data_IF_280979802031
#
_entry.id   IF_280979802031
#
_cell.length_a   1.000
_cell.length_b   1.000
_cell.length_c   1.000
_cell.angle_alpha   90.00
_cell.angle_beta   90.00
_cell.angle_gamma   90.00
#
_symmetry.space_group_name_H-M   'P 1'
#
loop_
_entity.id
_entity.type
_entity.pdbx_description
1 polymer ?
#
# COMPACT_ATOMS: atom_id res chain seq x y z
N UNK A 1 20.16 14.90 11.62
CA UNK A 1 18.78 14.55 12.32
C UNK A 1 18.90 15.26 13.97
N UNK A 2 17.70 15.42 14.13
CA UNK A 2 17.39 16.18 15.64
C UNK A 2 16.83 15.32 16.44
N UNK A 3 16.91 15.67 17.52
CA UNK A 3 16.48 14.76 19.13
C UNK A 3 14.67 14.80 18.51
N UNK A 4 14.19 15.71 18.48
CA UNK A 4 12.35 15.30 18.19
C UNK A 4 12.15 14.65 16.80
N UNK A 5 12.83 14.60 15.69
CA UNK A 5 12.85 13.83 14.46
C UNK A 5 12.82 12.66 14.92
N UNK A 6 14.10 12.03 15.50
CA UNK A 6 14.48 10.92 15.69
C UNK A 6 13.55 10.22 16.64
N UNK A 7 12.83 11.23 17.62
CA UNK A 7 11.85 10.61 18.59
C UNK A 7 10.64 9.88 17.84
N UNK A 8 10.09 10.90 16.92
CA UNK A 8 8.98 10.93 15.72
C UNK A 8 9.36 8.99 15.08
N UNK A 9 10.34 8.81 14.65
CA UNK A 9 11.02 8.02 13.73
C UNK A 9 10.64 6.10 14.90
N UNK A 10 11.26 6.80 15.68
CA UNK A 10 11.36 5.59 16.84
C UNK A 10 9.63 5.27 17.43
N UNK A 11 9.05 6.04 17.20
CA UNK A 11 7.87 6.26 17.53
C UNK A 11 7.15 5.24 16.71
N UNK A 12 7.07 5.82 15.43
CA UNK A 12 6.53 5.48 14.22
C UNK A 12 7.08 3.81 13.84
N UNK A 13 8.55 3.68 14.01
CA UNK A 13 8.49 1.94 13.76
C UNK A 13 8.01 1.55 14.83
N UNK A 14 7.25 1.21 15.67
CA UNK A 14 5.97 0.47 16.90
C UNK A 14 4.96 0.54 16.23
N UNK A 15 4.53 1.24 15.40
CA UNK A 15 2.64 1.24 14.72
C UNK A 15 3.16 -0.28 14.22
N UNK A 16 1.99 -0.91 14.38
CA UNK A 16 1.52 -1.91 13.50
C UNK A 16 0.06 -1.48 12.79
N UNK A 17 -0.12 -1.29 11.34
CA UNK A 17 -0.71 -0.74 10.80
C UNK A 17 -1.53 -2.36 10.74
N UNK A 18 -2.74 -1.82 10.85
CA UNK A 18 -4.03 -2.77 10.78
C UNK A 18 -4.42 -3.47 8.96
N UNK A 19 -4.87 -4.52 9.19
CA UNK A 19 -4.83 -5.38 7.71
C UNK A 19 -5.63 -4.70 6.65
N UNK A 20 -6.55 -3.19 6.96
CA UNK A 20 -7.88 -2.53 5.94
C UNK A 20 -5.89 -1.24 5.39
N UNK A 21 -5.55 -0.78 6.54
CA UNK A 21 -4.61 -0.01 6.14
C UNK A 21 -2.85 -0.73 5.54
N UNK A 22 -2.95 -1.94 5.86
CA UNK A 22 -1.75 -2.29 4.82
C UNK A 22 -2.37 -2.87 3.17
N UNK A 23 -3.41 -2.99 3.37
CA UNK A 23 -4.11 -3.24 2.14
C UNK A 23 -4.21 -1.67 1.12
N UNK A 24 -4.32 -0.73 1.55
CA UNK A 24 -4.03 0.47 1.53
C UNK A 24 -2.80 0.96 0.70
N UNK A 25 -2.17 0.62 1.64
CA UNK A 25 -0.46 1.00 1.59
C UNK A 25 -0.30 0.17 -0.06
N UNK A 26 -0.64 -1.57 0.05
CA UNK A 26 -0.69 -2.64 -0.83
C UNK A 26 -0.38 -2.13 -2.02
N UNK A 27 -2.04 -1.46 -2.45
CA UNK A 27 -2.26 -1.05 -3.75
C UNK A 27 -1.95 0.81 -4.24
N UNK A 28 -1.47 1.52 -2.79
CA UNK A 28 -0.31 2.34 -3.14
C UNK A 28 0.60 2.31 -3.81
N UNK A 29 1.30 1.30 -3.52
CA UNK A 29 2.21 1.15 -3.98
C UNK A 29 2.40 0.46 -5.38
N UNK A 30 1.52 -0.30 -5.69
CA UNK A 30 1.20 -0.96 -7.02
C UNK A 30 0.93 -0.07 -7.49
N UNK A 31 0.06 0.58 -7.79
CA UNK A 31 -0.23 1.79 -8.24
C UNK A 31 0.95 2.88 -8.79
N UNK A 32 1.39 3.35 -7.27
CA UNK A 32 3.15 3.90 -7.66
C UNK A 32 3.97 3.26 -8.74
N UNK A 33 4.41 2.37 -8.29
CA UNK A 33 5.14 1.63 -9.44
C UNK A 33 4.79 1.68 -10.59
N UNK A 34 3.95 1.13 -10.74
CA UNK A 34 3.43 0.68 -12.45
C UNK A 34 3.13 2.14 -13.15
N UNK A 35 1.91 2.76 -12.06
CA UNK A 35 1.65 4.27 -13.34
C UNK A 35 3.22 5.23 -13.99
N UNK A 36 4.08 5.11 -12.99
CA UNK A 36 5.21 5.75 -13.14
C UNK A 36 6.24 4.90 -13.89
N UNK A 37 6.00 3.82 -14.30
CA UNK A 37 6.47 3.33 -16.36
C UNK A 37 5.12 3.30 -17.15
N UNK A 38 4.18 3.31 -16.08
CA UNK A 38 3.14 3.44 -17.87
C UNK A 38 1.87 4.39 -17.33
N UNK A 39 2.08 5.33 -17.70
CA UNK A 39 0.74 6.59 -17.46
C UNK A 39 -0.89 5.93 -17.37
N UNK A 40 -0.97 5.10 -18.49
CA UNK A 40 -2.28 4.68 -18.95
C UNK A 40 -2.40 3.37 -17.76
N UNK A 41 -1.99 2.75 -16.80
CA UNK A 41 -2.37 2.28 -15.53
C UNK A 41 -2.86 2.89 -14.83
N UNK A 42 -3.67 3.02 -14.85
CA UNK A 42 -4.69 3.70 -13.49
C UNK A 42 -4.64 3.07 -12.10
N UNK A 43 -5.34 4.31 -11.26
CA UNK A 43 -5.85 3.40 -9.97
C UNK A 43 -7.30 2.77 -9.94
N UNK A 44 -7.95 2.70 -10.38
CA UNK A 44 -9.15 1.98 -10.58
C UNK A 44 -8.75 0.63 -11.33
N UNK A 45 -8.01 0.89 -11.95
CA UNK A 45 -7.43 -0.56 -12.67
C UNK A 45 -6.70 -1.39 -11.96
N UNK A 46 -5.53 -0.87 -10.70
CA UNK A 46 -5.73 -1.32 -9.59
C UNK A 46 -6.10 -1.97 -8.53
N UNK A 47 -7.65 -1.05 -8.47
CA UNK A 47 -8.10 -1.13 -7.37
C UNK A 47 -8.74 -2.52 -7.93
N UNK A 48 -9.15 -2.80 -8.78
CA UNK A 48 -10.12 -3.94 -9.41
C UNK A 48 -9.60 -5.48 -9.91
N UNK A 49 -7.96 -5.64 -10.16
CA UNK A 49 -7.35 -6.24 -10.02
C UNK A 49 -6.80 -7.03 -8.53
N UNK A 50 -6.78 -5.57 -7.69
CA UNK A 50 -6.65 -6.17 -6.08
C UNK A 50 -7.85 -6.72 -5.28
N UNK A 51 -9.14 -6.57 -6.35
CA UNK A 51 -10.37 -7.10 -5.59
C UNK A 51 -10.27 -8.67 -6.15
N UNK A 52 -9.91 -8.69 -7.68
CA UNK A 52 -9.92 -9.54 -8.04
C UNK A 52 -9.08 -11.01 -7.36
N UNK A 53 -7.93 -10.49 -7.10
CA UNK A 53 -6.85 -11.50 -6.64
C UNK A 53 -7.65 -11.99 -5.09
N UNK A 54 -7.70 -10.94 -4.56
CA UNK A 54 -8.53 -11.12 -3.16
C UNK A 54 -10.02 -12.46 -2.83
N UNK A 55 -10.35 -12.35 -4.53
CA UNK A 55 -11.57 -13.65 -4.39
C UNK A 55 -10.68 -14.44 -5.02
N UNK A 56 -9.92 -14.87 -5.89
CA UNK A 56 -9.23 -15.94 -6.13
C UNK A 56 -8.60 -16.68 -4.81
N UNK A 57 -8.04 -15.90 -3.93
CA UNK A 57 -7.81 -16.63 -2.97
C UNK A 57 -8.77 -17.24 -1.86
N UNK A 58 -9.77 -16.44 -2.03
CA UNK A 58 -10.95 -17.45 -1.29
C UNK A 58 -11.41 -18.36 -1.93
N UNK A 59 -11.55 -19.00 -2.91
CA UNK A 59 -12.22 -19.92 -3.52
C UNK A 59 -10.76 -21.08 -3.48
N UNK A 60 -9.57 -20.87 -3.81
CA UNK A 60 -8.36 -21.63 -3.37
C UNK A 60 -8.28 -22.57 -1.72
#
# INVERSE_FOLDING_TARGET
MNEPLRNLIEAAKKVQPSPSEIEVQRRSFAYGNTHFENEMITREMIDRVADEMADKQKDD
#
